data_IF_918381393544
#
_entry.id   IF_918381393544
#
_cell.length_a   1.000
_cell.length_b   1.000
_cell.length_c   1.000
_cell.angle_alpha   90.00
_cell.angle_beta   90.00
_cell.angle_gamma   90.00
#
_symmetry.space_group_name_H-M   'P 1'
#
loop_
_entity.id
_entity.type
_entity.pdbx_description
1 polymer ?
#
# COMPACT_ATOMS: atom_id res chain seq x y z
N UNK A 1 9.68 -10.14 27.55
CA UNK A 1 8.46 -10.14 27.24
C UNK A 1 8.96 -9.85 25.44
N UNK A 2 9.36 -10.99 24.58
CA UNK A 2 9.90 -10.43 23.33
C UNK A 2 8.49 -10.50 22.36
N UNK A 3 7.93 -9.60 22.10
CA UNK A 3 7.08 -9.27 21.05
C UNK A 3 7.65 -9.85 20.20
N UNK A 4 7.44 -11.11 19.35
CA UNK A 4 7.87 -11.25 17.72
C UNK A 4 6.85 -10.56 16.96
N UNK A 5 7.04 -9.25 16.87
CA UNK A 5 6.50 -8.62 15.61
C UNK A 5 6.46 -9.32 14.24
N UNK A 6 6.15 -10.50 13.99
CA UNK A 6 5.97 -10.97 12.43
C UNK A 6 4.64 -10.18 11.55
N UNK A 7 5.04 -9.27 11.50
CA UNK A 7 4.68 -8.46 10.43
C UNK A 7 4.85 -8.68 9.15
N UNK A 8 3.90 -9.41 8.41
CA UNK A 8 4.26 -10.04 7.16
C UNK A 8 4.28 -8.94 6.23
N UNK A 9 5.50 -7.98 5.17
CA UNK A 9 5.00 -7.52 3.99
C UNK A 9 5.45 -8.17 2.70
N UNK A 10 4.14 -7.59 1.90
CA UNK A 10 4.39 -8.31 1.11
C UNK A 10 4.52 -6.92 -0.33
N UNK A 11 5.32 -7.01 -1.42
CA UNK A 11 5.36 -6.05 -2.34
C UNK A 11 4.40 -6.55 -3.65
N UNK A 12 3.47 -5.64 -3.99
CA UNK A 12 2.49 -6.04 -4.30
C UNK A 12 3.25 -5.17 -6.04
N UNK A 13 4.09 -4.25 -6.28
CA UNK A 13 4.19 -3.72 -7.39
C UNK A 13 5.47 -2.41 -7.21
N UNK A 14 6.44 -2.62 -7.97
CA UNK A 14 7.64 -2.46 -7.96
C UNK A 14 8.55 -1.29 -9.69
N UNK A 15 8.47 0.34 -9.35
CA UNK A 15 9.34 0.37 -10.98
C UNK A 15 10.79 1.08 -10.32
N UNK A 16 11.64 1.33 -10.88
CA UNK A 16 13.06 1.89 -10.95
C UNK A 16 12.47 3.17 -9.55
N UNK A 17 11.80 3.67 -9.35
CA UNK A 17 11.31 5.05 -8.22
C UNK A 17 10.41 4.95 -6.96
N UNK A 18 9.51 4.01 -7.86
CA UNK A 18 8.35 3.62 -6.76
C UNK A 18 7.85 2.60 -6.54
N UNK A 19 7.64 1.70 -5.38
CA UNK A 19 6.92 0.60 -4.58
C UNK A 19 5.81 1.15 -4.05
N UNK A 20 4.80 -0.39 -3.79
CA UNK A 20 3.67 -0.46 -3.78
C UNK A 20 4.00 -1.98 -2.31
N UNK A 21 3.39 -1.51 -1.70
CA UNK A 21 3.61 -3.26 -0.64
C UNK A 21 2.54 -2.97 0.72
N UNK A 22 1.90 -4.30 0.48
CA UNK A 22 0.89 -4.08 1.92
C UNK A 22 1.58 -4.53 3.32
N UNK A 23 0.96 -4.71 4.49
CA UNK A 23 1.68 -5.11 5.70
C UNK A 23 0.14 -5.63 6.23
N UNK A 24 0.51 -7.08 6.75
CA UNK A 24 -0.16 -7.79 7.77
C UNK A 24 0.04 -7.60 9.27
N UNK A 25 -0.97 -6.86 10.26
CA UNK A 25 -0.13 -6.88 10.98
C UNK A 25 -1.45 -8.09 11.99
N UNK A 26 -0.32 -8.42 13.66
CA UNK A 26 -0.82 -9.52 14.30
C UNK A 26 -2.50 -10.24 14.77
N UNK A 27 -3.18 -9.12 14.42
CA UNK A 27 -4.73 -8.56 14.37
C UNK A 27 -5.41 -8.70 13.38
N UNK A 28 -4.84 -9.48 12.08
CA UNK A 28 -5.27 -9.04 10.97
C UNK A 28 -5.44 -8.06 10.08
N UNK A 29 -5.22 -6.79 10.37
CA UNK A 29 -5.24 -5.72 10.09
C UNK A 29 -4.56 -4.89 8.92
N UNK A 30 -4.90 -4.79 7.61
CA UNK A 30 -4.31 -5.01 6.60
C UNK A 30 -4.19 -3.23 6.29
N UNK A 31 -2.79 -2.99 6.25
CA UNK A 31 -2.11 -1.70 5.49
C UNK A 31 -1.39 -1.76 4.06
N UNK A 32 -1.77 -0.90 3.36
CA UNK A 32 -1.23 -0.59 2.10
C UNK A 32 -0.14 1.25 2.05
N UNK A 33 0.96 0.96 1.64
CA UNK A 33 1.98 1.76 1.63
C UNK A 33 2.33 1.87 -0.12
N UNK A 34 3.09 3.47 -0.48
CA UNK A 34 2.81 3.67 -1.41
C UNK A 34 4.17 4.80 -1.35
N UNK A 35 5.16 4.26 -1.81
CA UNK A 35 6.26 5.12 -1.98
C UNK A 35 6.15 5.33 -2.69
N UNK A 36 6.45 7.10 -2.75
CA UNK A 36 6.99 8.36 -4.39
C UNK A 36 7.92 8.97 -4.21
N UNK A 37 8.98 8.08 -3.44
CA UNK A 37 10.71 8.39 -3.57
C UNK A 37 10.49 9.67 -1.93
N UNK A 38 9.95 10.65 -1.88
CA UNK A 38 9.99 11.81 -1.04
C UNK A 38 8.91 11.44 0.05
N UNK A 39 7.97 10.90 -0.56
CA UNK A 39 6.65 10.86 0.32
C UNK A 39 6.13 9.41 0.41
N UNK A 40 5.98 8.97 1.47
CA UNK A 40 5.25 7.60 1.84
C UNK A 40 3.35 7.58 2.10
N UNK A 41 2.75 7.46 1.36
CA UNK A 41 1.22 7.37 1.37
C UNK A 41 0.97 6.03 2.35
N UNK A 42 0.43 6.41 3.29
CA UNK A 42 0.11 5.25 4.11
C UNK A 42 -2.02 4.86 4.18
N UNK A 43 -2.13 3.66 3.99
CA UNK A 43 -4.02 3.66 3.51
C UNK A 43 -4.38 2.49 4.45
N UNK A 44 -5.25 2.18 5.06
CA UNK A 44 -6.09 1.30 5.88
C UNK A 44 -6.83 0.70 4.42
N UNK A 45 -7.19 -0.82 4.50
CA UNK A 45 -8.15 -1.03 3.50
C UNK A 45 -9.12 0.07 3.02
N UNK A 46 -9.84 0.64 3.15
CA UNK A 46 -11.05 1.03 2.83
C UNK A 46 -10.33 1.95 1.91
N UNK A 47 -9.68 3.02 2.68
CA UNK A 47 -8.75 3.89 1.70
C UNK A 47 -8.33 3.57 0.68
N UNK A 48 -7.90 2.01 0.67
CA UNK A 48 -6.84 1.78 -0.68
C UNK A 48 -7.86 1.26 -1.64
N UNK A 49 -8.51 0.73 -1.50
CA UNK A 49 -9.95 0.42 -2.19
C UNK A 49 -10.16 2.04 -3.20
N UNK A 50 -10.63 3.00 -1.93
CA UNK A 50 -10.99 3.99 -2.85
C UNK A 50 -10.02 4.83 -3.78
N UNK A 51 -9.14 4.64 -3.14
CA UNK A 51 -7.65 5.27 -4.21
C UNK A 51 -7.39 4.51 -5.25
N UNK A 52 -7.00 3.27 -5.20
CA UNK A 52 -7.13 2.24 -6.37
C UNK A 52 -8.38 2.32 -7.50
N UNK A 53 -9.94 2.91 -7.01
CA UNK A 53 -10.52 3.04 -7.90
C UNK A 53 -10.38 4.49 -8.52
N UNK A 54 -10.09 5.46 -7.99
CA UNK A 54 -9.81 6.75 -8.42
C UNK A 54 -8.35 6.63 -9.28
N UNK A 55 -7.55 6.30 -8.89
CA UNK A 55 -5.86 5.78 -9.69
C UNK A 55 -7.06 5.14 -11.33
N UNK A 56 -7.50 4.38 -11.35
CA UNK A 56 -8.43 3.50 -12.61
C UNK A 56 -9.38 3.97 -13.23
N UNK A 57 -9.94 5.01 -12.70
CA UNK A 57 -11.02 6.49 -13.35
C UNK A 57 -9.98 6.92 -13.74
N UNK A 58 -8.87 7.86 -12.82
CA UNK A 58 -7.61 9.21 -13.45
C UNK A 58 -6.97 8.18 -14.85
N UNK A 59 -6.30 7.33 -14.63
CA UNK A 59 -5.51 6.20 -15.93
C UNK A 59 -6.83 6.12 -17.37
N UNK A 60 -8.03 5.62 -17.28
CA UNK A 60 -8.80 5.11 -18.21
C UNK A 60 -9.14 7.01 -19.01
N UNK A 61 -9.14 8.02 -18.19
CA UNK A 61 -9.32 9.28 -18.52
C UNK A 61 -8.11 10.30 -19.07
N UNK A 62 -6.72 10.04 -18.96
CA UNK A 62 -5.21 9.97 -19.54
C UNK A 62 -5.65 9.65 -20.66
N UNK A 63 -5.07 10.37 -21.73
CA UNK A 63 -4.87 10.12 -23.14
C UNK A 63 -3.52 9.73 -23.37
#
# INVERSE_FOLDING_TARGET
MNKSDSSDNIALAETENYLVWEVREADDELTYHVELGAVTLHFFREDWEEFLQLMKVAASNSR
#
